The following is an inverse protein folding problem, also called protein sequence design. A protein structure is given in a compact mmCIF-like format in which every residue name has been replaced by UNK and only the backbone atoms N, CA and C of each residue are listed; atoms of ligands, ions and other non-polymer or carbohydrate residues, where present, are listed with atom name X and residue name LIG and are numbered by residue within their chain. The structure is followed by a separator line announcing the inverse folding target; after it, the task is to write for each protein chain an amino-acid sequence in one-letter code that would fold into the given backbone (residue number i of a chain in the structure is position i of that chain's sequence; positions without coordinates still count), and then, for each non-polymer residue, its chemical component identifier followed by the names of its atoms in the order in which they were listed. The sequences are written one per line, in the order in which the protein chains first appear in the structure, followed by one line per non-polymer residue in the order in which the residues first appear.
data_IF_478156219779
#
_entry.id   IF_478156219779
#
_cell.length_a   1.000
_cell.length_b   1.000
_cell.length_c   1.000
_cell.angle_alpha   90.00
_cell.angle_beta   90.00
_cell.angle_gamma   90.00
#
_symmetry.space_group_name_H-M   'P 1'
#
loop_
_entity.id
_entity.type
_entity.pdbx_description
1 polymer ?
#
# COMPACT_ATOMS: atom_id res chain seq x y z
N UNK A 1 30.29 -7.97 -15.66
CA UNK A 1 29.84 -9.12 -15.57
C UNK A 1 29.01 -9.16 -14.21
N UNK A 2 27.60 -9.43 -14.38
CA UNK A 2 26.40 -9.30 -13.37
C UNK A 2 26.56 -9.78 -12.41
N UNK A 3 26.93 -9.56 -10.98
CA UNK A 3 26.82 -10.36 -10.02
C UNK A 3 25.41 -11.00 -9.85
N UNK A 4 24.89 -11.31 -10.28
CA UNK A 4 23.11 -11.79 -10.02
C UNK A 4 23.38 -12.47 -8.70
N UNK A 5 23.92 -12.47 -7.54
CA UNK A 5 22.94 -13.22 -6.14
C UNK A 5 22.36 -13.87 -6.61
N UNK A 6 22.73 -15.44 -6.99
CA UNK A 6 21.69 -16.67 -7.24
C UNK A 6 20.98 -16.82 -5.98
N UNK A 7 19.47 -17.27 -6.01
CA UNK A 7 18.37 -17.19 -4.76
C UNK A 7 17.60 -16.48 -3.71
N UNK A 8 17.40 -15.05 -4.20
CA UNK A 8 16.50 -13.94 -3.35
C UNK A 8 15.38 -14.31 -4.20
N UNK A 9 14.21 -14.85 -3.56
CA UNK A 9 12.98 -14.71 -3.41
C UNK A 9 12.20 -13.45 -3.82
N UNK A 10 11.40 -13.17 -4.63
CA UNK A 10 10.98 -11.83 -4.82
C UNK A 10 10.05 -11.46 -3.15
N UNK A 11 10.24 -10.21 -2.60
CA UNK A 11 9.31 -9.45 -1.41
C UNK A 11 7.93 -9.86 -2.53
N UNK A 12 6.84 -9.89 -1.67
CA UNK A 12 5.37 -9.88 -1.70
C UNK A 12 4.74 -8.86 -1.54
N UNK A 13 4.30 -7.72 -1.58
CA UNK A 13 3.57 -6.36 -0.86
C UNK A 13 2.07 -6.30 -1.25
N UNK A 14 1.13 -6.92 0.10
CA UNK A 14 -0.20 -6.33 -0.38
C UNK A 14 -0.90 -5.22 -0.13
N UNK A 15 -1.42 -4.15 -0.83
CA UNK A 15 -2.12 -3.44 -0.28
C UNK A 15 -3.94 -3.51 -0.28
N UNK A 16 -4.07 -3.31 0.52
CA UNK A 16 -5.87 -3.13 0.79
C UNK A 16 -6.13 -2.15 0.83
N UNK A 17 -7.46 -1.88 1.12
CA UNK A 17 -8.27 -0.89 0.96
C UNK A 17 -9.98 -0.70 -0.23
N UNK A 18 -10.52 -0.09 0.41
CA UNK A 18 -11.98 0.37 -0.51
C UNK A 18 -11.36 1.24 -1.74
N UNK A 19 -12.50 0.67 -2.56
CA UNK A 19 -12.51 2.12 -3.57
C UNK A 19 -12.33 2.76 -3.46
N UNK A 20 -11.27 4.10 -3.97
CA UNK A 20 -11.52 5.91 -3.51
C UNK A 20 -10.62 5.97 -3.03
N UNK A 21 -9.53 4.38 -2.17
CA UNK A 21 -8.43 4.56 -0.86
C UNK A 21 -7.13 5.53 -1.48
N UNK A 22 -7.25 5.54 -2.67
CA UNK A 22 -5.59 6.50 -2.91
C UNK A 22 -4.54 5.50 -3.11
N UNK A 23 -4.77 3.89 -3.11
CA UNK A 23 -3.84 2.75 -3.45
C UNK A 23 -2.94 3.11 -4.80
N UNK A 24 -3.74 3.70 -6.25
CA UNK A 24 -2.60 3.64 -7.25
C UNK A 24 -1.75 4.65 -7.03
N UNK A 25 -1.78 5.96 -6.17
CA UNK A 25 -1.49 6.82 -5.83
C UNK A 25 -0.59 6.72 -4.47
N UNK A 26 -0.94 5.89 -3.55
CA UNK A 26 0.75 5.27 -2.63
C UNK A 26 1.70 4.11 -3.80
N UNK A 27 0.38 3.45 -4.56
CA UNK A 27 1.85 2.57 -5.44
C UNK A 27 2.54 3.32 -6.29
N UNK A 28 2.44 4.60 -6.83
CA UNK A 28 3.29 4.71 -7.89
C UNK A 28 4.55 5.97 -7.35
N UNK A 29 4.52 5.96 -5.74
CA UNK A 29 5.67 6.61 -5.64
C UNK A 29 6.76 5.48 -5.29
N UNK A 30 6.44 3.81 -5.24
CA UNK A 30 7.58 2.79 -5.34
C UNK A 30 7.77 2.62 -6.75
N UNK A 31 7.21 3.14 -7.99
CA UNK A 31 8.01 2.44 -9.03
C UNK A 31 8.80 3.80 -9.62
N UNK A 32 8.64 4.84 -8.79
CA UNK A 32 8.96 5.79 -8.73
C UNK A 32 10.50 5.65 -8.35
N UNK A 33 10.98 4.83 -7.32
CA UNK A 33 11.64 4.62 -6.39
C UNK A 33 12.75 3.00 -6.52
N UNK A 34 11.99 1.83 -6.81
CA UNK A 34 12.53 0.67 -7.51
C UNK A 34 12.79 0.92 -8.75
N UNK A 35 12.36 1.92 -9.76
CA UNK A 35 12.53 1.40 -11.34
C UNK A 35 11.70 0.62 -11.82
N UNK A 36 11.72 0.65 -12.76
CA UNK A 36 10.44 -0.40 -13.96
C UNK A 36 10.96 -1.96 -14.10
N UNK A 37 12.07 -2.06 -13.28
CA UNK A 37 12.60 -3.06 -13.51
C UNK A 37 13.03 -4.02 -12.53
N UNK A 38 12.86 -3.27 -11.36
CA UNK A 38 13.14 -3.97 -10.03
C UNK A 38 11.72 -4.26 -9.56
N UNK A 39 10.79 -3.68 -10.18
CA UNK A 39 9.43 -4.30 -9.54
C UNK A 39 8.55 -4.31 -10.38
N UNK A 40 7.27 -5.22 -10.16
CA UNK A 40 5.83 -6.16 -10.48
C UNK A 40 4.68 -5.17 -9.79
N UNK A 41 4.02 -4.86 -10.78
CA UNK A 41 2.70 -4.38 -10.50
C UNK A 41 1.62 -4.99 -10.75
N UNK A 42 0.63 -5.63 -9.45
CA UNK A 42 -0.61 -6.13 -10.03
C UNK A 42 -1.50 -5.74 -9.51
N UNK A 43 -3.31 -5.56 -10.23
CA UNK A 43 -4.25 -5.19 -10.04
C UNK A 43 -5.02 -6.28 -9.51
N UNK A 44 -5.69 -6.26 -8.50
CA UNK A 44 -6.36 -7.87 -7.82
C UNK A 44 -7.42 -7.48 -8.58
N UNK A 45 -8.24 -6.45 -8.63
CA UNK A 45 -9.66 -5.98 -9.53
C UNK A 45 -9.32 -6.83 -11.01
N UNK A 46 -7.69 -6.95 -11.62
CA UNK A 46 -8.01 -8.05 -12.79
C UNK A 46 -8.72 -9.56 -12.67
N UNK A 47 -8.74 -10.49 -11.49
CA UNK A 47 -9.28 -11.51 -11.09
C UNK A 47 -10.44 -11.51 -10.79
N UNK A 48 -11.46 -10.74 -11.06
CA UNK A 48 -12.98 -10.32 -11.05
C UNK A 48 -13.11 -12.26 -12.02
N UNK A 49 -14.25 -12.48 -11.23
CA UNK A 49 -14.48 -13.57 -12.31
C UNK A 49 -16.25 -13.26 -13.10
N UNK A 50 -16.38 -12.06 -12.80
CA UNK A 50 -17.95 -11.70 -13.86
C UNK A 50 -17.43 -10.19 -13.85
N UNK A 51 -17.79 -9.63 -15.01
CA UNK A 51 -17.68 -7.91 -15.99
C UNK A 51 -18.95 -7.66 -15.41
N UNK A 52 -18.53 -6.41 -15.75
CA UNK A 52 -19.81 -4.80 -15.03
C UNK A 52 -21.25 -5.53 -15.35
N UNK A 53 -21.53 -5.89 -16.49
CA UNK A 53 -22.71 -6.51 -17.09
C UNK A 53 -23.25 -7.55 -16.01
N UNK A 54 -22.37 -8.77 -16.36
CA UNK A 54 -22.66 -10.07 -15.61
C UNK A 54 -22.82 -10.10 -14.19
N UNK A 55 -22.19 -9.09 -13.27
CA UNK A 55 -22.39 -8.99 -11.93
C UNK A 55 -24.08 -8.37 -11.56
N UNK A 56 -24.23 -7.21 -12.72
CA UNK A 56 -25.52 -6.77 -12.73
C UNK A 56 -26.67 -7.72 -12.79
N UNK A 57 -26.71 -8.96 -13.59
CA UNK A 57 -27.03 -10.14 -14.46
C UNK A 57 -27.51 -11.00 -13.19
N UNK A 58 -26.63 -10.88 -12.13
CA UNK A 58 -26.79 -11.67 -11.09
C UNK A 58 -26.37 -10.86 -9.56
N UNK A 59 -27.29 -9.56 -9.54
CA UNK A 59 -27.43 -8.84 -8.63
C UNK A 59 -26.30 -8.77 -7.56
N UNK A 60 -25.14 -8.73 -7.83
CA UNK A 60 -23.53 -9.23 -6.72
C UNK A 60 -22.61 -7.96 -7.26
N UNK A 61 -22.55 -7.14 -6.10
CA UNK A 61 -21.37 -6.26 -6.27
C UNK A 61 -19.77 -6.79 -6.36
N UNK A 62 -18.61 -5.96 -7.21
CA UNK A 62 -17.31 -6.43 -7.62
C UNK A 62 -16.77 -6.43 -5.83
N UNK A 63 -17.74 -6.10 -4.62
CA UNK A 63 -16.99 -6.46 -3.19
C UNK A 63 -17.42 -7.87 -2.59
N UNK A 64 -18.34 -8.16 -3.69
CA UNK A 64 -18.50 -10.13 -2.80
C UNK A 64 -17.84 -10.69 -3.39
N UNK A 65 -17.40 -11.54 -2.83
CA UNK A 65 -16.65 -12.84 -2.53
C UNK A 65 -16.90 -13.92 -4.27
N UNK A 66 -18.46 -14.02 -4.44
CA UNK A 66 -18.85 -14.49 -5.55
C UNK A 66 -17.85 -13.78 -6.64
N UNK A 67 -17.94 -12.51 -6.75
CA UNK A 67 -17.79 -11.65 -8.50
C UNK A 67 -16.11 -11.69 -8.77
N UNK A 68 -15.05 -12.63 -7.53
CA UNK A 68 -13.68 -12.87 -7.70
C UNK A 68 -13.95 -14.41 -8.02
N UNK A 69 -12.36 -14.43 -8.60
CA UNK A 69 -11.93 -15.81 -8.82
C UNK A 69 -10.39 -15.85 -7.61
N UNK A 70 -10.41 -16.26 -6.75
CA UNK A 70 -9.70 -16.31 -5.53
C UNK A 70 -8.59 -17.78 -5.99
N UNK A 71 -9.61 -18.83 -6.24
CA UNK A 71 -8.56 -19.85 -6.83
C UNK A 71 -7.33 -19.27 -7.98
N UNK A 72 -7.86 -18.80 -8.46
CA UNK A 72 -6.70 -18.59 -9.78
C UNK A 72 -5.59 -17.29 -9.22
N UNK A 73 -6.61 -16.62 -8.26
CA UNK A 73 -5.17 -15.34 -7.50
C UNK A 73 -4.34 -16.37 -6.78
N UNK A 74 -4.28 -16.88 -5.74
CA UNK A 74 -4.03 -18.32 -5.57
C UNK A 74 -2.59 -18.34 -5.88
N UNK A 75 -3.40 -19.10 -6.67
CA UNK A 75 -2.52 -20.48 -7.98
C UNK A 75 -1.52 -19.18 -8.59
N UNK A 76 -1.89 -18.21 -9.04
CA UNK A 76 -0.97 -16.91 -9.74
C UNK A 76 0.10 -16.07 -8.77
N UNK A 77 0.05 -15.83 -7.37
CA UNK A 77 0.79 -15.23 -6.30
C UNK A 77 1.80 -16.32 -5.50
N UNK A 78 1.12 -18.03 -5.73
CA UNK A 78 2.23 -18.44 -5.51
C UNK A 78 3.66 -18.85 -6.55
N UNK A 79 2.95 -19.21 -7.58
CA UNK A 79 3.94 -18.87 -8.96
C UNK A 79 5.13 -18.45 -8.98
N UNK A 80 4.35 -16.75 -9.05
CA UNK A 80 4.70 -15.90 -8.77
C UNK A 80 6.40 -15.86 -7.51
N UNK A 81 5.63 -16.43 -6.48
CA UNK A 81 6.42 -16.48 -5.37
C UNK A 81 7.05 -17.32 -5.62
N UNK A 82 7.20 -18.36 -6.32
CA UNK A 82 8.64 -19.13 -7.04
C UNK A 82 9.33 -18.77 -7.84
N UNK A 83 9.34 -17.72 -8.66
CA UNK A 83 10.05 -17.06 -9.68
C UNK A 83 9.27 -17.49 -11.28
N UNK A 84 7.88 -18.44 -11.04
CA UNK A 84 7.65 -18.50 -12.55
C UNK A 84 6.85 -17.38 -12.95
N UNK A 85 6.76 -17.36 -14.50
CA UNK A 85 5.54 -16.16 -14.95
C UNK A 85 4.58 -17.16 -14.87
N UNK A 86 3.42 -15.80 -15.46
CA UNK A 86 2.10 -16.30 -15.12
C UNK A 86 1.50 -14.82 -15.80
N UNK A 87 0.14 -15.97 -16.46
CA UNK A 87 -0.22 -15.06 -18.31
C UNK A 87 -1.55 -14.76 -16.85
N UNK A 88 -1.82 -13.46 -16.16
CA UNK A 88 -2.67 -12.77 -15.93
C UNK A 88 -3.97 -12.37 -16.39
N UNK A 89 -5.33 -12.55 -16.04
CA UNK A 89 -6.37 -11.64 -16.49
C UNK A 89 -6.15 -9.93 -16.68
N UNK A 90 -6.76 -9.40 -17.42
CA UNK A 90 -6.91 -7.79 -17.76
C UNK A 90 -8.63 -7.38 -17.30
N UNK A 91 -8.92 -6.60 -16.35
CA UNK A 91 -10.07 -5.86 -16.26
C UNK A 91 -9.78 -4.34 -16.68
N UNK A 92 -10.77 -4.18 -17.71
CA UNK A 92 -10.70 -2.60 -18.01
C UNK A 92 -12.01 -1.78 -17.28
N UNK A 93 -11.36 -0.98 -16.46
CA UNK A 93 -12.44 0.00 -15.58
C UNK A 93 -12.69 0.66 -16.29
N UNK A 94 -13.02 1.31 -17.58
CA UNK A 94 -13.15 2.44 -18.29
C UNK A 94 -14.99 1.77 -19.25
N UNK A 95 -14.92 0.28 -19.50
CA UNK A 95 -16.00 -0.24 -20.37
C UNK A 95 -16.61 -1.48 -19.45
N UNK A 96 -15.66 -1.88 -18.51
CA UNK A 96 -16.04 -2.84 -17.21
C UNK A 96 -15.69 -4.21 -17.94
N UNK A 97 -15.03 -4.63 -18.86
CA UNK A 97 -14.74 -5.43 -19.33
C UNK A 97 -13.73 -6.25 -19.30
N UNK A 98 -13.36 -7.78 -19.66
CA UNK A 98 -12.07 -8.24 -19.86
C UNK A 98 -11.54 -8.17 -20.83
N UNK A 99 -10.17 -8.08 -20.67
CA UNK A 99 -9.27 -7.87 -22.02
C UNK A 99 -8.18 -9.20 -22.15
N UNK A 100 -7.46 -9.24 -23.05
CA UNK A 100 -6.57 -10.12 -23.43
C UNK A 100 -5.60 -10.44 -22.31
N UNK A 101 -5.10 -11.69 -22.20
CA UNK A 101 -4.49 -11.87 -20.71
C UNK A 101 -2.98 -11.30 -20.92
N UNK A 102 -2.36 -10.83 -19.90
CA UNK A 102 -1.04 -10.21 -19.99
C UNK A 102 -0.34 -11.12 -19.13
N UNK A 103 1.36 -11.65 -19.96
CA UNK A 103 2.30 -12.14 -19.40
C UNK A 103 3.10 -11.07 -18.40
N UNK A 104 3.17 -11.83 -17.18
CA UNK A 104 3.76 -11.16 -16.00
C UNK A 104 4.99 -11.87 -15.28
N UNK A 105 6.22 -11.78 -15.13
CA UNK A 105 7.28 -12.44 -14.27
C UNK A 105 7.45 -10.90 -12.91
N UNK A 106 8.39 -11.89 -12.11
CA UNK A 106 8.31 -11.78 -10.62
C UNK A 106 9.48 -10.61 -11.00
N UNK A 107 9.58 -9.50 -10.41
CA UNK A 107 10.91 -9.03 -9.96
C UNK A 107 11.48 -8.71 -8.77
N UNK A 108 12.28 -8.16 -8.43
CA UNK A 108 12.41 -8.44 -6.92
C UNK A 108 11.94 -7.92 -5.77
N UNK A 109 10.63 -6.57 -6.17
CA UNK A 109 9.26 -6.46 -5.41
C UNK A 109 8.00 -6.45 -6.33
N UNK A 110 7.19 -7.12 -5.94
CA UNK A 110 5.83 -7.76 -6.14
C UNK A 110 4.90 -6.83 -5.30
N UNK A 111 4.57 -5.64 -6.04
CA UNK A 111 3.25 -5.10 -5.74
C UNK A 111 1.87 -5.85 -6.00
N UNK A 112 0.64 -6.30 -5.01
CA UNK A 112 -0.50 -6.47 -5.32
C UNK A 112 -1.38 -5.38 -4.71
N UNK A 113 -2.48 -4.89 -4.89
CA UNK A 113 -3.36 -3.74 -4.44
C UNK A 113 -4.53 -4.20 -4.98
N UNK A 114 -5.59 -4.05 -4.52
CA UNK A 114 -6.60 -4.10 -4.24
C UNK A 114 -7.93 -4.03 -3.63
N UNK A 115 -8.89 -4.69 -3.78
CA UNK A 115 -10.13 -4.67 -2.61
C UNK A 115 -9.66 -5.74 -1.93
N UNK A 116 -9.76 -7.23 -2.37
CA UNK A 116 -9.68 -8.57 -0.94
C UNK A 116 -7.90 -8.81 -1.12
N UNK A 117 -7.14 -8.20 -0.96
CA UNK A 117 -5.85 -9.17 -0.96
C UNK A 117 -5.24 -10.03 0.78
N UNK A 118 -6.52 -9.70 1.13
CA UNK A 118 -6.43 -10.09 2.80
C UNK A 118 -7.87 -11.24 3.34
N UNK A 119 -8.84 -11.45 2.32
CA UNK A 119 -9.99 -12.04 2.40
C UNK A 119 -9.54 -13.67 2.99
N UNK A 120 -8.86 -14.29 1.89
CA UNK A 120 -8.55 -15.60 1.74
C UNK A 120 -7.22 -15.47 2.74
N UNK A 121 -6.92 -16.44 3.32
CA UNK A 121 -5.87 -16.81 4.28
C UNK A 121 -4.79 -17.16 3.43
N UNK A 122 -4.68 -18.27 2.43
CA UNK A 122 -3.88 -18.58 1.17
C UNK A 122 -3.15 -17.57 1.14
N UNK A 123 -3.95 -16.24 0.40
CA UNK A 123 -3.34 -15.35 -0.11
C UNK A 123 -2.82 -14.39 0.63
N UNK A 124 -3.39 -14.30 1.60
CA UNK A 124 -3.04 -12.88 3.26
C UNK A 124 -2.20 -13.08 3.22
N UNK A 125 -1.31 -15.19 3.20
CA UNK A 125 -0.23 -16.02 3.95
C UNK A 125 0.94 -15.55 2.89
N UNK A 126 0.64 -15.32 2.03
CA UNK A 126 1.58 -14.92 0.59
C UNK A 126 2.38 -13.81 0.43
N UNK A 127 1.85 -12.83 1.35
CA UNK A 127 2.60 -11.48 1.11
C UNK A 127 3.74 -11.42 2.62
N UNK A 128 4.61 -10.70 2.69
CA UNK A 128 5.87 -10.29 3.34
C UNK A 128 5.48 -9.51 4.17
N UNK A 129 4.79 -7.97 3.46
CA UNK A 129 3.95 -7.02 3.92
C UNK A 129 2.55 -6.22 3.67
N UNK A 130 1.84 -6.28 4.65
CA UNK A 130 0.48 -6.46 4.63
C UNK A 130 0.00 -4.86 4.87
N UNK A 131 -0.16 -4.06 3.78
CA UNK A 131 -0.73 -2.55 4.37
C UNK A 131 -2.57 -2.16 4.14
N UNK A 132 -2.91 -1.51 4.67
CA UNK A 132 -3.86 -1.16 4.19
C UNK A 132 -4.31 0.22 4.27
N UNK A 133 -4.47 0.90 3.48
CA UNK A 133 -5.57 1.94 3.47
C UNK A 133 -7.33 2.12 4.19
N UNK A 134 -6.66 3.44 4.68
CA UNK A 134 -8.03 3.71 5.66
C UNK A 134 -7.99 5.33 5.75
N UNK A 135 -8.06 5.89 4.63
CA UNK A 135 -8.65 7.65 4.54
C UNK A 135 -9.93 7.83 5.41
N UNK A 136 -10.16 8.62 5.85
CA UNK A 136 -11.25 9.43 6.51
C UNK A 136 -12.47 9.65 5.31
N UNK A 137 -13.67 9.04 5.75
CA UNK A 137 -15.01 8.58 4.62
C UNK A 137 -15.16 9.80 3.97
N UNK A 138 -15.27 11.10 4.35
CA UNK A 138 -16.24 12.14 3.42
C UNK A 138 -14.37 12.60 2.43
N UNK A 139 -13.71 12.13 2.64
CA UNK A 139 -12.08 12.20 2.22
C UNK A 139 -12.38 11.19 0.92
N UNK A 140 -12.45 9.59 1.29
CA UNK A 140 -12.30 8.49 0.49
C UNK A 140 -13.40 9.00 -0.57
N UNK A 141 -14.86 9.53 -0.22
CA UNK A 141 -16.13 10.08 -0.95
C UNK A 141 -15.89 10.85 -2.20
N UNK A 142 -15.16 12.03 -1.55
CA UNK A 142 -14.76 13.03 -2.33
C UNK A 142 -13.71 12.47 -3.81
N UNK A 143 -12.21 11.79 -3.04
CA UNK A 143 -11.71 10.94 -4.18
C UNK A 143 -12.29 10.45 -5.19
N UNK A 144 -12.87 9.20 -4.61
CA UNK A 144 -13.70 8.30 -5.52
C UNK A 144 -14.78 9.21 -6.84
N UNK A 145 -15.22 10.34 -6.37
CA UNK A 145 -16.43 11.01 -6.72
C UNK A 145 -15.56 11.72 -8.02
N UNK A 146 -14.88 12.56 -7.80
CA UNK A 146 -13.74 13.06 -8.75
C UNK A 146 -13.01 12.12 -9.78
N UNK A 147 -12.53 11.10 -9.31
CA UNK A 147 -11.65 9.83 -10.15
C UNK A 147 -12.95 9.68 -11.07
N UNK A 148 -13.82 9.08 -10.45
CA UNK A 148 -14.64 8.44 -11.43
C UNK A 148 -15.72 9.25 -12.52
N UNK A 149 -15.96 10.68 -12.21
CA UNK A 149 -16.60 11.67 -12.68
C UNK A 149 -15.82 11.94 -13.95
N UNK A 150 -14.10 11.78 -13.46
CA UNK A 150 -13.31 12.52 -14.05
C UNK A 150 -12.85 11.43 -15.67
N UNK A 151 -12.51 10.39 -14.72
CA UNK A 151 -11.60 9.19 -15.83
C UNK A 151 -13.01 8.04 -16.43
N UNK A 152 -13.94 7.89 -15.20
CA UNK A 152 -14.54 6.68 -16.12
C UNK A 152 -16.09 7.10 -16.94
N UNK A 153 -16.44 8.26 -16.71
CA UNK A 153 -17.61 9.61 -17.31
C UNK A 153 -19.53 8.85 -16.34
N UNK A 154 -18.59 8.71 -15.14
CA UNK A 154 -20.29 8.55 -14.13
C UNK A 154 -20.39 9.81 -13.88
N UNK A 155 -21.44 9.82 -13.85
CA UNK A 155 -22.24 11.47 -13.03
C UNK A 155 -21.97 10.94 -11.44
N UNK A 156 -22.22 12.01 -10.58
CA UNK A 156 -22.12 11.97 -9.20
C UNK A 156 -22.81 11.19 -8.03
N UNK A 157 -24.42 10.76 -8.68
CA UNK A 157 -25.69 10.42 -8.76
C UNK A 157 -25.40 9.19 -8.48
N UNK A 158 -24.62 8.74 -9.73
CA UNK A 158 -24.26 7.39 -9.86
C UNK A 158 -23.52 6.80 -9.08
N UNK A 159 -22.35 7.62 -8.75
CA UNK A 159 -21.05 7.25 -7.55
C UNK A 159 -22.15 6.89 -6.53
N UNK A 160 -23.05 7.75 -5.95
CA UNK A 160 -23.46 7.89 -4.83
C UNK A 160 -24.65 6.82 -4.57
N UNK A 161 -25.24 6.18 -5.45
CA UNK A 161 -25.70 5.13 -5.70
C UNK A 161 -25.29 4.21 -5.53
N UNK A 162 -23.90 3.59 -6.68
CA UNK A 162 -23.32 2.85 -6.20
C UNK A 162 -22.24 2.43 -4.89
N UNK A 163 -22.11 3.37 -4.34
CA UNK A 163 -21.41 3.87 -2.85
C UNK A 163 -22.86 2.83 -2.00
N UNK A 164 -23.59 3.62 -1.92
CA UNK A 164 -24.98 3.02 -0.86
C UNK A 164 -25.55 1.40 -1.21
N UNK A 165 -25.32 0.92 -2.53
CA UNK A 165 -25.29 -0.53 -3.11
C UNK A 165 -24.30 -1.28 -2.33
N UNK A 166 -23.24 -0.60 -2.38
CA UNK A 166 -22.24 -1.70 -1.75
C UNK A 166 -21.87 -1.25 -0.76
N UNK A 167 -22.51 -0.95 0.07
CA UNK A 167 -22.40 -0.50 1.82
C UNK A 167 -22.18 -2.11 2.69
N UNK A 168 -22.88 -2.41 2.74
CA UNK A 168 -23.08 -4.06 2.94
C UNK A 168 -22.37 -4.99 2.54
N UNK A 169 -21.93 -4.94 0.94
CA UNK A 169 -20.67 -6.23 1.14
C UNK A 169 -19.10 -5.15 1.14
N UNK A 170 -19.33 -4.25 1.52
CA UNK A 170 -17.91 -3.35 2.09
C UNK A 170 -17.73 -3.86 3.50
N UNK A 171 -18.58 -3.56 4.70
CA UNK A 171 -18.52 -4.14 5.59
C UNK A 171 -18.54 -5.33 6.31
N UNK A 172 -18.82 -6.78 5.11
CA UNK A 172 -18.71 -7.79 5.09
C UNK A 172 -17.48 -8.63 5.04
N UNK A 173 -16.71 -7.37 3.57
CA UNK A 173 -16.09 -8.30 2.82
C UNK A 173 -14.89 -7.43 2.62
N UNK A 174 -14.79 -5.96 3.01
CA UNK A 174 -13.74 -5.22 2.47
C UNK A 174 -13.21 -4.71 4.06
N UNK A 175 -13.53 -3.67 4.94
CA UNK A 175 -13.39 -3.49 6.03
C UNK A 175 -12.57 -4.85 7.51
N UNK A 176 -12.87 -5.57 7.34
CA UNK A 176 -12.53 -6.79 8.26
C UNK A 176 -11.12 -7.36 7.85
N UNK A 177 -11.12 -6.66 6.66
CA UNK A 177 -9.58 -7.01 6.12
C UNK A 177 -8.21 -6.23 6.47
N UNK A 178 -8.43 -5.10 7.10
CA UNK A 178 -7.62 -4.02 7.86
C UNK A 178 -7.05 -4.86 9.07
N UNK A 179 -7.93 -5.98 10.14
CA UNK A 179 -7.08 -6.39 10.97
C UNK A 179 -6.12 -7.41 10.72
N UNK A 180 -5.96 -7.61 9.01
CA UNK A 180 -4.76 -8.36 9.07
C UNK A 180 -3.45 -7.39 8.70
N UNK A 181 -3.78 -6.15 8.49
CA UNK A 181 -2.53 -5.24 7.90
C UNK A 181 -1.44 -5.45 8.91
N UNK A 182 -0.38 -5.09 8.64
CA UNK A 182 0.90 -5.13 9.32
C UNK A 182 0.83 -3.45 9.77
N UNK A 183 0.30 -2.81 8.59
CA UNK A 183 0.46 -1.44 8.73
C UNK A 183 -0.64 -0.88 7.99
N UNK A 184 -1.36 0.44 8.71
CA UNK A 184 -2.95 1.22 8.62
C UNK A 184 -2.20 2.58 7.85
N UNK A 185 -2.92 2.83 7.03
CA UNK A 185 -2.11 4.20 6.65
C UNK A 185 -3.45 4.91 6.65
N UNK A 186 -3.43 6.31 7.23
CA UNK A 186 -5.12 7.37 6.97
C UNK A 186 -4.63 8.60 6.99
N UNK A 187 -5.14 8.81 5.60
CA UNK A 187 -5.10 10.38 5.22
C UNK A 187 -6.64 11.15 5.74
N UNK A 188 -6.13 12.33 6.22
CA UNK A 188 -6.79 13.22 7.27
C UNK A 188 -6.89 14.33 7.18
N UNK A 189 -8.25 15.09 6.82
CA UNK A 189 -8.30 16.68 7.28
C UNK A 189 -7.42 17.29 8.38
N UNK A 190 -6.55 18.10 8.36
CA UNK A 190 -6.53 19.01 10.14
C UNK A 190 -7.56 19.36 10.33
N UNK A 191 -8.41 19.91 9.65
CA UNK A 191 -10.22 20.08 10.35
C UNK A 191 -10.54 20.10 9.24
N UNK A 192 -12.28 20.22 9.68
CA UNK A 192 -13.36 19.86 8.73
C UNK A 192 -13.61 20.68 7.70
N UNK A 193 -12.94 22.04 7.75
CA UNK A 193 -12.99 22.72 6.59
C UNK A 193 -11.70 23.24 5.97
N UNK A 194 -10.58 22.70 6.10
CA UNK A 194 -9.07 22.36 5.77
C UNK A 194 -9.41 22.09 4.53
N UNK A 195 -8.73 23.12 3.49
CA UNK A 195 -8.32 22.40 2.43
C UNK A 195 -8.11 20.51 1.72
N UNK A 196 -7.91 20.47 0.38
CA UNK A 196 -7.76 18.86 0.11
C UNK A 196 -6.14 18.40 -0.37
N UNK A 197 -5.36 20.00 0.35
CA UNK A 197 -4.11 19.81 -0.26
C UNK A 197 -3.34 19.57 0.90
N UNK A 198 -3.42 19.66 2.23
CA UNK A 198 -2.53 20.01 2.99
C UNK A 198 -3.42 18.41 4.43
N UNK A 199 -3.48 17.53 3.88
CA UNK A 199 -3.82 16.58 4.49
C UNK A 199 -2.63 15.73 5.38
N UNK A 200 -3.03 15.55 6.48
CA UNK A 200 -2.41 14.88 7.44
C UNK A 200 -2.77 13.39 7.12
N UNK A 201 -1.11 12.78 8.06
CA UNK A 201 -1.48 11.18 7.45
C UNK A 201 -0.89 10.57 9.28
N UNK A 202 -1.41 9.52 9.47
CA UNK A 202 -1.27 8.68 10.62
C UNK A 202 -0.96 7.24 9.66
N UNK A 203 0.55 6.62 10.57
CA UNK A 203 1.17 5.24 9.61
C UNK A 203 0.67 4.77 10.62
N UNK A 204 -0.09 3.44 11.15
CA UNK A 204 0.22 3.09 12.01
C UNK A 204 0.77 1.85 11.62
N UNK A 205 1.97 1.04 12.98
CA UNK A 205 2.68 0.25 12.58
C UNK A 205 2.46 -0.90 13.44
N UNK A 206 1.97 -2.28 13.59
CA UNK A 206 1.73 -3.18 14.65
C UNK A 206 2.61 -3.82 14.90
N UNK A 207 3.03 -4.23 15.60
CA UNK A 207 4.19 -5.26 16.40
C UNK A 207 4.27 -6.26 15.76
N UNK A 208 3.70 -6.76 14.58
CA UNK A 208 4.22 -8.02 13.82
C UNK A 208 5.28 -7.20 13.26
N UNK A 209 5.22 -6.20 13.17
CA UNK A 209 6.70 -5.70 12.07
C UNK A 209 8.00 -5.31 13.31
N UNK A 210 9.32 -5.69 13.39
CA UNK A 210 10.22 -4.94 14.15
C UNK A 210 10.12 -3.69 14.33
N UNK A 211 10.24 -3.11 15.43
CA UNK A 211 10.47 -1.54 15.20
C UNK A 211 11.89 -1.01 14.47
N UNK A 212 11.35 -0.33 13.70
CA UNK A 212 12.22 0.18 13.21
C UNK A 212 13.47 0.84 14.19
N UNK A 213 14.55 0.79 13.92
CA UNK A 213 15.65 1.73 14.85
C UNK A 213 15.85 2.89 14.47
N UNK A 214 14.84 3.53 14.48
CA UNK A 214 14.72 5.27 14.06
C UNK A 214 15.48 5.87 14.89
N UNK A 215 16.37 6.63 15.23
CA UNK A 215 17.13 7.79 15.89
C UNK A 215 15.81 8.40 16.26
N UNK A 216 15.85 8.31 17.44
CA UNK A 216 14.40 9.50 18.60
C UNK A 216 14.61 11.10 17.30
N UNK A 217 15.94 11.27 16.64
CA UNK A 217 15.87 12.66 16.10
C UNK A 217 14.79 12.89 14.67
N UNK A 218 14.28 12.05 14.12
CA UNK A 218 13.39 11.47 12.89
C UNK A 218 12.12 12.10 13.50
N UNK A 219 11.98 12.42 14.42
CA UNK A 219 10.30 12.93 14.88
C UNK A 219 10.87 14.14 15.71
N UNK A 220 12.16 14.36 16.04
CA UNK A 220 11.98 15.79 16.46
C UNK A 220 11.64 16.87 15.64
N UNK A 221 10.53 16.95 15.41
CA UNK A 221 10.09 18.18 14.25
C UNK A 221 8.88 18.18 14.35
N UNK A 222 7.99 19.58 15.31
CA UNK A 222 6.83 19.45 15.37
C UNK A 222 5.66 19.00 14.78
N UNK A 223 6.03 18.88 13.40
CA UNK A 223 5.24 18.32 12.24
C UNK A 223 5.47 16.63 11.93
N UNK A 224 6.18 15.62 13.09
CA UNK A 224 6.21 14.45 12.38
C UNK A 224 6.18 13.94 14.22
N UNK A 225 5.53 13.41 14.18
CA UNK A 225 5.36 13.09 15.98
C UNK A 225 5.06 11.49 15.97
N UNK A 226 5.92 10.64 16.78
CA UNK A 226 5.82 9.50 17.24
C UNK A 226 5.03 8.90 18.29
N UNK A 227 4.07 8.06 18.39
CA UNK A 227 3.55 7.55 19.83
C UNK A 227 3.39 6.26 19.98
N UNK A 228 4.52 5.72 20.70
CA UNK A 228 4.77 4.38 20.83
C UNK A 228 3.87 3.56 21.48
N UNK A 229 3.57 2.17 21.73
CA UNK A 229 3.02 1.07 22.12
C UNK A 229 1.43 1.39 22.33
N UNK A 230 0.64 2.13 21.56
CA UNK A 230 -0.48 2.28 20.91
C UNK A 230 -1.47 0.99 21.54
N UNK A 231 -2.63 0.90 21.33
CA UNK A 231 -3.59 -0.12 21.10
C UNK A 231 -3.98 0.46 20.03
N UNK A 232 -5.02 -0.11 18.78
CA UNK A 232 -5.08 0.29 17.83
C UNK A 232 -6.82 0.16 17.68
N UNK A 233 -7.45 0.37 17.03
CA UNK A 233 -8.69 0.31 17.21
C UNK A 233 -9.41 -1.37 16.94
N UNK A 234 -8.62 -1.98 16.16
CA UNK A 234 -8.70 -3.74 16.07
C UNK A 234 -7.89 -4.20 17.61
N UNK A 235 -7.67 -3.53 18.71
CA UNK A 235 -6.87 -4.11 19.72
C UNK A 235 -5.44 -4.81 19.48
N UNK A 236 -4.63 -4.30 18.82
CA UNK A 236 -3.64 -5.06 18.53
C UNK A 236 -2.64 -3.43 18.87
N UNK A 237 -1.16 -4.05 19.38
CA UNK A 237 -0.49 -3.39 19.91
C UNK A 237 0.01 -2.34 18.30
N UNK A 238 0.87 -1.24 18.57
CA UNK A 238 1.48 -0.77 17.95
C UNK A 238 1.94 0.61 17.92
N UNK A 239 2.68 0.68 17.11
CA UNK A 239 3.23 2.57 16.87
C UNK A 239 2.84 3.57 15.59
N UNK A 240 2.48 5.10 16.15
CA UNK A 240 1.91 5.33 14.98
C UNK A 240 2.66 6.44 14.79
N UNK A 241 3.01 6.82 13.94
CA UNK A 241 4.28 8.18 13.03
C UNK A 241 2.70 9.19 12.29
N UNK A 242 2.54 10.53 13.29
CA UNK A 242 1.74 11.27 12.76
C UNK A 242 2.58 12.40 12.26
N UNK A 243 1.72 12.68 10.61
CA UNK A 243 2.48 13.75 9.69
C UNK A 243 1.63 14.93 9.81
N UNK A 244 1.65 16.28 10.36
CA UNK A 244 1.12 16.80 9.88
C UNK A 244 1.15 17.75 8.09
N UNK A 245 -0.31 18.06 8.28
CA UNK A 245 -0.48 18.28 6.24
C UNK A 245 0.46 19.35 6.11
N UNK A 246 0.75 20.53 7.32
CA UNK A 246 1.35 21.75 6.73
C UNK A 246 3.14 21.89 7.13
N UNK A 247 3.54 20.30 7.35
CA UNK A 247 5.11 19.93 7.71
C UNK A 247 5.90 21.38 6.04
N UNK A 248 6.84 21.84 6.57
CA UNK A 248 7.80 22.42 5.99
C UNK A 248 8.22 21.30 4.66
N UNK A 249 8.98 22.40 3.96
CA UNK A 249 9.52 21.89 2.69
C UNK A 249 11.11 21.49 3.19
N UNK A 250 11.30 22.51 4.36
CA UNK A 250 12.68 21.96 4.99
C UNK A 250 12.94 20.22 6.06
N UNK A 251 11.32 20.53 6.63
CA UNK A 251 10.95 19.59 7.71
C UNK A 251 11.09 18.41 7.06
N UNK A 252 10.66 18.23 6.13
CA UNK A 252 10.21 17.32 5.51
C UNK A 252 11.26 16.51 4.66
N UNK A 253 12.05 17.58 4.48
CA UNK A 253 13.20 17.08 3.21
C UNK A 253 14.28 16.95 4.44
N UNK A 254 14.01 17.32 6.07
CA UNK A 254 15.04 16.62 6.94
C UNK A 254 14.78 14.87 7.37
N UNK A 255 13.29 14.62 7.17
CA UNK A 255 13.42 13.45 7.59
C UNK A 255 13.59 12.54 6.19
N UNK A 256 13.54 13.04 4.66
CA UNK A 256 13.87 12.17 3.62
C UNK A 256 15.29 12.11 3.68
N UNK A 257 16.27 12.78 4.05
CA UNK A 257 17.19 12.61 4.63
C UNK A 257 17.98 11.77 5.83
N UNK A 258 17.09 11.60 6.99
CA UNK A 258 17.20 10.72 7.63
C UNK A 258 16.84 9.19 7.38
N UNK A 259 16.01 9.18 6.60
CA UNK A 259 15.39 7.81 5.97
C UNK A 259 16.52 6.82 5.73
N UNK A 260 17.01 8.16 3.88
CA UNK A 260 17.87 7.35 3.34
C UNK A 260 19.52 7.13 3.84
N UNK A 261 19.47 7.87 5.05
CA UNK A 261 21.08 7.50 5.82
C UNK A 261 20.94 6.53 6.52
N UNK A 262 19.24 6.02 7.11
CA UNK A 262 19.30 4.64 6.94
C UNK A 262 19.11 3.51 6.58
N UNK A 263 18.72 4.03 5.23
CA UNK A 263 18.45 2.64 3.96
C UNK A 263 20.30 2.31 3.62
N UNK A 264 20.96 1.26 4.23
CA UNK A 264 21.93 0.94 4.46
C UNK A 264 22.25 0.72 2.78
N UNK A 265 23.97 0.78 2.44
CA UNK A 265 24.40 0.70 1.54
C UNK A 265 24.18 -0.42 1.10
N UNK A 266 23.90 -1.61 0.98
CA UNK A 266 23.85 -3.24 0.53
C UNK A 266 22.15 -2.63 -0.70
N UNK A 267 21.80 -1.53 -0.44
CA UNK A 267 20.35 -0.96 -1.26
C UNK A 267 20.84 -0.31 -2.42
N UNK A 268 21.94 -0.31 -3.04
CA UNK A 268 22.78 0.56 -3.95
C UNK A 268 21.96 0.76 -5.29
N UNK A 269 21.18 -0.85 -5.33
CA UNK A 269 19.85 -0.51 -6.60
C UNK A 269 19.22 0.26 -6.42
N UNK A 270 18.53 0.70 -5.23
CA UNK A 270 17.09 1.62 -5.00
C UNK A 270 17.72 2.78 -5.37
N UNK A 271 17.59 3.41 -6.10
CA UNK A 271 17.79 5.19 -7.26
C UNK A 271 17.30 5.79 -5.61
N UNK A 272 18.24 6.80 -5.66
CA UNK A 272 17.95 7.84 -4.57
C UNK A 272 16.89 8.53 -5.00
N UNK A 273 16.19 8.67 -5.13
CA UNK A 273 15.01 9.60 -5.87
C UNK A 273 14.56 10.74 -5.11
N UNK A 274 14.92 12.18 -5.98
CA UNK A 274 14.90 12.82 -5.46
C UNK A 274 13.16 13.36 -4.66
N UNK A 275 13.23 14.21 -3.70
CA UNK A 275 11.97 13.91 -3.18
C UNK A 275 10.22 14.38 -3.99
N UNK A 276 10.83 15.37 -4.49
CA UNK A 276 10.30 15.90 -5.69
C UNK A 276 9.14 15.11 -6.88
N UNK A 277 9.81 14.08 -6.70
CA UNK A 277 9.61 12.83 -7.76
C UNK A 277 8.34 11.87 -7.03
N UNK A 278 8.25 12.13 -5.46
CA UNK A 278 7.35 11.65 -4.66
C UNK A 278 6.44 12.40 -4.21
N UNK A 279 5.52 12.13 -3.61
CA UNK A 279 3.96 12.90 -3.20
C UNK A 279 3.35 13.11 -4.24
N UNK A 280 3.88 12.95 -5.47
CA UNK A 280 2.76 13.38 -6.58
C UNK A 280 1.20 12.68 -6.52
N UNK A 281 0.33 13.66 -6.93
CA UNK A 281 -0.98 13.10 -7.07
C UNK A 281 -2.04 14.15 -8.18
N UNK A 282 -2.48 13.18 -8.95
CA UNK A 282 -3.73 14.07 -10.10
C UNK A 282 -4.63 14.32 -8.84
N UNK A 283 -5.26 15.30 -9.12
CA UNK A 283 -6.14 16.31 -8.76
C UNK A 283 -6.93 16.79 -10.27
N UNK A 284 -8.47 16.36 -10.09
CA UNK A 284 -9.25 16.49 -11.36
C UNK A 284 -9.24 17.92 -12.88
N UNK A 285 -8.14 18.44 -11.82
CA UNK A 285 -8.08 19.88 -13.02
C UNK A 285 -6.94 20.06 -12.99
N UNK A 286 -5.83 19.99 -12.11
CA UNK A 286 -4.20 20.06 -12.73
C UNK A 286 -3.06 18.69 -12.60
N UNK A 287 -2.18 18.64 -13.52
CA UNK A 287 -1.86 17.32 -13.55
C UNK A 287 -0.68 17.92 -12.98
N UNK A 288 0.11 17.47 -11.63
CA UNK A 288 1.61 17.37 -11.23
C UNK A 288 1.40 18.06 -9.95
N UNK A 289 0.41 17.67 -8.71
CA UNK A 289 0.12 18.39 -7.22
C UNK A 289 0.97 17.58 -6.68
N UNK A 290 1.66 18.42 -5.61
CA UNK A 290 2.89 17.43 -5.00
C UNK A 290 2.11 17.64 -3.56
N UNK A 291 2.54 16.43 -2.63
CA UNK A 291 1.75 16.44 -1.11
C UNK A 291 3.31 15.86 -0.53
N UNK A 292 3.73 16.86 0.56
CA UNK A 292 4.90 16.39 1.30
C UNK A 292 4.68 15.37 2.48
N UNK A 293 2.91 15.18 3.08
CA UNK A 293 3.04 14.13 3.71
C UNK A 293 2.62 13.10 2.82
N UNK A 294 2.43 12.93 1.48
CA UNK A 294 2.33 11.72 1.03
C UNK A 294 4.12 11.57 0.78
N UNK A 295 5.01 12.22 0.40
CA UNK A 295 6.05 11.98 -0.24
C UNK A 295 6.63 11.03 1.12
N UNK A 296 6.38 11.51 2.33
CA UNK A 296 7.12 10.78 3.48
C UNK A 296 6.45 9.66 3.55
N UNK A 297 4.85 9.21 3.71
CA UNK A 297 4.48 8.16 2.92
C UNK A 297 5.12 7.51 2.38
N UNK A 298 5.31 7.53 1.18
CA UNK A 298 5.70 6.56 0.03
C UNK A 298 6.93 6.22 0.49
N UNK A 299 8.32 7.37 0.95
CA UNK A 299 9.26 7.25 1.46
C UNK A 299 9.50 6.01 2.44
N UNK A 300 8.68 6.22 4.15
CA UNK A 300 8.47 5.58 4.81
C UNK A 300 8.22 4.08 4.68
N UNK A 301 7.50 3.66 3.50
CA UNK A 301 6.82 2.35 3.24
C UNK A 301 7.92 1.94 2.27
N UNK A 302 8.60 2.52 1.20
CA UNK A 302 10.01 1.95 0.65
C UNK A 302 10.75 1.33 1.51
N UNK A 303 11.22 2.10 2.99
CA UNK A 303 12.35 1.96 3.72
C UNK A 303 11.69 0.58 4.50
N UNK A 304 10.49 0.34 4.53
CA UNK A 304 9.19 -0.64 5.41
C UNK A 304 9.86 -2.10 4.78
N UNK A 305 9.66 -1.90 2.76
CA UNK A 305 9.78 -3.38 1.80
C UNK A 305 10.93 -3.29 1.80
N UNK A 306 12.29 -2.44 2.16
CA UNK A 306 13.50 -2.40 1.58
C UNK A 306 14.31 -3.50 3.17
N UNK A 307 13.50 -3.12 4.48
CA UNK A 307 13.88 -3.45 5.77
C UNK A 307 13.24 -5.20 5.86
N UNK A 308 11.90 -5.16 5.18
CA UNK A 308 11.46 -6.31 5.43
C UNK A 308 12.43 -7.11 4.35
N UNK A 309 13.42 -7.06 3.80
CA UNK A 309 14.56 -7.65 2.91
C UNK A 309 15.39 -8.22 3.74
N UNK A 310 15.96 -7.67 4.44
CA UNK A 310 17.03 -7.27 5.59
C UNK A 310 16.39 -8.72 6.35
N UNK A 311 15.09 -8.57 6.76
CA UNK A 311 14.26 -9.44 8.04
C UNK A 311 14.22 -10.48 6.71
N UNK A 312 14.94 -11.79 6.08
CA UNK A 312 14.56 -13.04 5.93
C UNK A 312 13.94 -14.11 7.22
N UNK A 313 14.98 -12.90 8.02
CA UNK A 313 13.82 -14.07 9.94
C UNK A 313 12.95 -13.27 9.91
N UNK A 314 12.14 -12.97 9.52
CA UNK A 314 10.61 -12.22 9.61
C UNK A 314 9.29 -13.65 9.98
N UNK A 315 9.27 -14.75 10.08
CA UNK A 315 9.04 -15.97 10.35
C UNK A 315 9.99 -16.64 10.75
N UNK A 316 10.88 -16.54 12.05
CA UNK A 316 11.87 -16.97 12.69
C UNK A 316 11.07 -16.88 13.72
N UNK A 317 10.99 -18.28 14.96
CA UNK A 317 10.27 -18.66 15.95
C UNK A 317 11.17 -17.32 17.23
N UNK A 318 9.94 -17.09 17.86
CA UNK A 318 10.48 -15.90 18.91
C UNK A 318 11.74 -15.93 19.69
N UNK A 319 12.07 -17.05 19.90
CA UNK A 319 13.28 -17.93 20.40
C UNK A 319 14.44 -17.43 19.69
N UNK A 320 14.43 -17.27 18.30
CA UNK A 320 15.82 -16.85 17.93
C UNK A 320 15.65 -15.49 18.15
N UNK A 321 14.97 -14.51 18.04
CA UNK A 321 14.94 -12.88 18.27
C UNK A 321 15.64 -12.49 19.38
N UNK A 322 15.99 -13.91 20.59
CA UNK A 322 17.01 -12.94 21.43
C UNK A 322 18.61 -13.17 21.27
N UNK A 323 18.75 -13.75 20.55
CA UNK A 323 20.07 -13.85 19.71
C UNK A 323 20.44 -13.21 19.50
N UNK A 324 19.79 -12.42 18.38
CA UNK A 324 20.40 -11.29 17.77
C UNK A 324 20.10 -9.61 18.03
N UNK A 325 19.76 -9.79 19.66
CA UNK A 325 19.63 -8.76 19.93
C UNK A 325 20.77 -8.54 21.49
N UNK A 326 21.69 -9.36 21.51
CA UNK A 326 22.65 -10.06 22.22
C UNK A 326 24.16 -9.47 21.93
N UNK A 327 24.07 -10.06 20.72
CA UNK A 327 25.57 -8.98 19.80
C UNK A 327 26.01 -7.62 19.48
N UNK A 328 25.24 -7.13 20.01
CA UNK A 328 25.27 -5.35 19.77
C UNK A 328 25.89 -4.55 21.25
N UNK A 329 25.84 -6.14 22.26
CA UNK A 329 26.29 -5.57 23.82
C UNK A 329 27.58 -5.76 24.71
N UNK A 330 28.46 -5.67 23.33
CA UNK A 330 29.92 -5.39 23.56
C UNK A 330 30.96 -5.15 22.39
N UNK A 331 31.18 -3.91 22.23
CA UNK A 331 32.19 -3.13 21.82
C UNK A 331 32.32 -1.98 21.68
#
# INVERSE_FOLDING_TARGET
MSDLSPNRRPIFIGIGGDSGTGKTTITSGFFSMFGPDQITSICLDDYHSLDRRERKLVDVTPLNPRANNFALMEEQIWALKRGDRVDKPVYDHSDGTFKARESVEPREVVVMQGLHPFLVSGIRHAFDLKVWLDPEPELRLRWKVQRDVAKRGYTREQVLAELEARRQDAEDHILPQRQHADMVIRFNRPDPSADMDHLNVQILQRHTLPRLAFDHELYATDALRLEQDVLDEDGRRADVIAIDGRITKAAAQLVVDNVWAHVDGRHGHVHRVPPQMLGRYEAAARAGRHSDPLALTQLILTHRILSAQKSFLLRVNEHEHADLTAEHGHM
#
